data_IF_221709928532
#
_entry.id   IF_221709928532
#
_cell.length_a   1.000
_cell.length_b   1.000
_cell.length_c   1.000
_cell.angle_alpha   90.00
_cell.angle_beta   90.00
_cell.angle_gamma   90.00
#
_symmetry.space_group_name_H-M   'P 1'
#
loop_
_entity.id
_entity.type
_entity.pdbx_description
1 polymer ?
#
# COMPACT_ATOMS: atom_id res chain seq x y z
N UNK A 1 28.87 -11.61 15.32
CA UNK A 1 27.31 -11.62 15.83
C UNK A 1 27.28 -9.59 15.76
N UNK A 2 28.50 -8.46 15.73
CA UNK A 2 28.47 -7.27 15.59
C UNK A 2 29.02 -6.84 14.16
N UNK A 3 29.12 -7.75 13.27
CA UNK A 3 29.58 -7.64 11.97
C UNK A 3 28.58 -7.41 10.82
N UNK A 4 27.33 -8.41 11.21
CA UNK A 4 25.90 -8.43 10.49
C UNK A 4 25.15 -7.15 11.13
N UNK A 5 25.18 -6.61 12.23
CA UNK A 5 24.51 -5.48 12.56
C UNK A 5 25.39 -3.75 11.60
N UNK A 6 26.63 -4.38 11.44
CA UNK A 6 27.27 -3.11 10.81
C UNK A 6 26.66 -3.32 8.75
N UNK A 7 26.80 -4.50 8.85
CA UNK A 7 26.11 -4.64 7.77
C UNK A 7 24.36 -4.35 7.36
N UNK A 8 23.86 -4.81 7.95
CA UNK A 8 22.29 -3.93 7.93
C UNK A 8 22.18 -2.77 8.12
N UNK A 9 23.31 -2.20 8.92
CA UNK A 9 23.03 -0.49 9.12
C UNK A 9 23.48 0.01 7.99
N UNK A 10 24.43 -0.67 7.17
CA UNK A 10 25.17 0.10 5.93
C UNK A 10 24.02 0.05 4.64
N UNK A 11 23.23 -1.12 5.05
CA UNK A 11 22.12 -1.70 3.61
C UNK A 11 21.22 -0.17 4.11
N UNK A 12 20.67 -0.07 5.20
CA UNK A 12 19.45 0.63 5.78
C UNK A 12 20.03 2.27 4.99
N UNK A 13 21.21 2.66 5.14
CA UNK A 13 21.93 3.96 4.94
C UNK A 13 22.14 4.26 3.53
N UNK A 14 22.19 2.84 2.28
CA UNK A 14 22.38 2.96 1.20
C UNK A 14 20.96 3.46 0.53
N UNK A 15 20.46 3.05 1.08
CA UNK A 15 18.69 2.39 0.36
C UNK A 15 18.34 3.94 0.67
N UNK A 16 18.47 4.47 2.31
CA UNK A 16 18.07 5.85 2.10
C UNK A 16 19.02 6.70 1.37
N UNK A 17 19.63 6.62 0.66
CA UNK A 17 20.53 7.65 0.18
C UNK A 17 20.38 7.74 -0.98
N UNK A 18 20.15 6.15 -2.06
CA UNK A 18 19.75 6.55 -3.11
C UNK A 18 18.04 6.63 -3.11
N UNK A 19 17.07 6.19 -2.15
CA UNK A 19 15.68 6.69 -1.92
C UNK A 19 15.70 8.59 -2.23
N UNK A 20 16.79 9.20 -1.25
CA UNK A 20 16.92 10.60 -1.46
C UNK A 20 18.13 11.14 -2.99
N UNK A 21 18.58 10.67 -3.52
CA UNK A 21 19.38 10.97 -4.67
C UNK A 21 18.35 10.71 -6.00
N UNK A 22 17.52 9.70 -5.47
CA UNK A 22 16.37 9.78 -6.58
C UNK A 22 15.27 10.40 -6.62
N UNK A 23 14.55 11.36 -4.92
CA UNK A 23 14.29 12.15 -5.18
C UNK A 23 15.14 13.40 -5.83
N UNK A 24 16.29 13.58 -5.38
CA UNK A 24 16.88 15.27 -6.20
C UNK A 24 17.01 14.94 -7.53
N UNK A 25 17.23 14.07 -8.40
CA UNK A 25 17.43 13.60 -9.39
C UNK A 25 15.70 13.97 -10.14
N UNK A 26 15.04 13.99 -9.26
CA UNK A 26 13.33 13.84 -10.08
C UNK A 26 13.01 15.65 -9.48
N UNK A 27 13.74 16.33 -9.55
CA UNK A 27 13.60 17.75 -9.15
C UNK A 27 13.22 18.79 -10.67
N UNK A 28 13.27 18.03 -11.69
CA UNK A 28 13.38 18.66 -12.98
C UNK A 28 12.62 18.45 -13.80
N UNK A 29 11.68 17.68 -13.52
CA UNK A 29 9.99 17.27 -14.61
C UNK A 29 9.30 17.24 -13.22
N UNK A 30 7.50 17.16 -14.25
CA UNK A 30 6.47 17.14 -13.18
C UNK A 30 6.49 15.11 -12.80
N UNK A 31 6.95 15.07 -11.65
CA UNK A 31 7.10 14.00 -11.09
C UNK A 31 4.87 13.49 -10.87
N UNK A 32 5.20 11.80 -12.05
CA UNK A 32 2.92 11.84 -11.43
C UNK A 32 3.71 10.88 -10.19
N UNK A 33 4.20 11.59 -9.65
CA UNK A 33 3.53 11.09 -7.67
C UNK A 33 2.57 10.42 -7.40
N UNK A 34 2.73 9.09 -7.03
CA UNK A 34 0.66 8.46 -6.99
C UNK A 34 0.62 8.40 -5.40
N UNK A 35 0.10 9.41 -5.48
CA UNK A 35 -0.57 9.71 -4.05
C UNK A 35 -1.67 9.36 -4.21
N UNK A 36 -2.43 8.51 -3.47
CA UNK A 36 -3.71 8.06 -3.39
C UNK A 36 -3.83 9.44 -2.10
N UNK A 37 -5.05 10.37 -2.59
CA UNK A 37 -5.38 11.44 -1.34
C UNK A 37 -6.05 10.82 -0.64
N UNK A 38 -5.23 11.30 0.73
CA UNK A 38 -6.47 10.84 1.96
C UNK A 38 -7.65 11.63 1.60
N UNK A 39 -8.51 10.82 2.32
CA UNK A 39 -10.24 10.98 2.41
C UNK A 39 -10.11 11.11 3.73
N UNK A 40 -11.18 11.61 4.52
CA UNK A 40 -11.36 11.53 5.54
C UNK A 40 -10.59 11.62 6.68
N UNK A 41 -10.95 11.22 7.50
CA UNK A 41 -10.06 11.13 9.11
C UNK A 41 -9.21 9.89 9.29
N UNK A 42 -8.87 8.67 8.73
CA UNK A 42 -8.19 8.29 8.70
C UNK A 42 -8.03 7.19 7.33
N UNK A 43 -6.70 6.45 6.97
CA UNK A 43 -6.72 5.49 5.61
C UNK A 43 -6.07 4.28 6.20
N UNK A 44 -6.48 3.35 5.53
CA UNK A 44 -6.41 1.80 5.64
C UNK A 44 -6.35 1.48 5.25
N UNK A 45 -5.08 0.73 4.17
CA UNK A 45 -4.07 -0.22 3.22
C UNK A 45 -4.87 -1.28 3.84
N UNK A 46 -5.45 -2.50 2.77
CA UNK A 46 -5.71 -3.87 2.77
C UNK A 46 -4.44 -4.67 1.96
N UNK A 47 -4.34 -5.77 2.55
CA UNK A 47 -3.08 -6.33 1.66
C UNK A 47 -3.67 -7.96 2.14
N UNK A 48 -3.07 -8.24 0.92
CA UNK A 48 -3.40 -9.84 1.13
C UNK A 48 -3.53 -10.21 -0.62
N UNK A 49 -3.08 -11.59 -0.72
CA UNK A 49 -3.15 -12.62 -1.74
C UNK A 49 -4.32 -12.02 -2.76
N UNK A 50 -4.34 -12.45 -3.95
CA UNK A 50 -5.78 -12.69 -4.47
C UNK A 50 -6.77 -13.95 -3.64
N UNK A 51 -8.01 -13.21 -3.90
CA UNK A 51 -8.70 -14.29 -3.48
C UNK A 51 -9.00 -14.48 -2.19
N UNK A 52 -8.52 -14.36 -0.81
CA UNK A 52 -8.25 -14.02 0.06
C UNK A 52 -10.06 -13.03 0.91
N UNK A 53 -10.21 -12.99 -0.02
CA UNK A 53 -11.86 -12.14 0.36
C UNK A 53 -11.73 -10.60 0.63
N UNK A 54 -10.97 -10.13 0.17
CA UNK A 54 -10.17 -8.85 0.76
C UNK A 54 -12.02 -7.49 -0.12
N UNK A 55 -11.96 -7.52 -1.77
CA UNK A 55 -12.98 -7.14 -2.16
C UNK A 55 -14.47 -7.35 -1.35
N UNK A 56 -14.86 -8.76 -1.09
CA UNK A 56 -15.79 -8.51 -0.12
C UNK A 56 -16.12 -7.90 1.36
N UNK A 57 -14.91 -8.10 2.21
CA UNK A 57 -14.10 -7.34 3.20
C UNK A 57 -14.76 -5.92 3.07
N UNK A 58 -13.99 -5.29 2.28
CA UNK A 58 -14.30 -3.73 1.76
C UNK A 58 -15.78 -3.70 1.78
N UNK A 59 -16.48 -4.41 0.66
CA UNK A 59 -17.83 -4.35 0.44
C UNK A 59 -18.89 -4.49 1.79
N UNK A 60 -18.78 -4.86 2.46
CA UNK A 60 -19.15 -5.44 4.01
C UNK A 60 -19.08 -4.59 4.62
N UNK A 61 -18.13 -3.35 5.15
CA UNK A 61 -17.87 -2.58 5.68
C UNK A 61 -17.90 -1.09 5.43
N UNK A 62 -17.90 -1.31 4.30
CA UNK A 62 -18.17 0.11 3.32
C UNK A 62 -19.70 0.45 2.89
N UNK A 63 -20.63 1.53 3.65
CA UNK A 63 -22.06 1.63 3.49
C UNK A 63 -21.98 1.36 1.64
N UNK A 64 -22.55 0.81 1.28
CA UNK A 64 -23.00 0.40 -0.35
C UNK A 64 -22.96 0.98 -1.13
N UNK A 65 -22.39 2.40 -1.10
CA UNK A 65 -22.57 3.47 -2.24
C UNK A 65 -20.99 3.58 -2.37
N UNK A 66 -20.02 2.85 -2.24
CA UNK A 66 -18.70 3.21 -3.00
C UNK A 66 -18.96 3.45 -4.09
N UNK A 67 -19.18 4.68 -4.79
CA UNK A 67 -19.40 5.25 -5.88
C UNK A 67 -17.22 4.57 -6.41
N UNK A 68 -17.75 3.91 -7.50
CA UNK A 68 -16.29 3.46 -8.23
C UNK A 68 -16.47 4.79 -8.90
N UNK A 69 -15.35 5.42 -7.90
CA UNK A 69 -14.47 7.21 -8.53
C UNK A 69 -13.49 6.17 -9.08
N UNK A 70 -13.88 5.99 -10.80
CA UNK A 70 -12.56 6.19 -11.32
C UNK A 70 -12.12 7.73 -11.39
N UNK A 71 -11.09 7.84 -10.30
CA UNK A 71 -10.06 8.96 -10.40
C UNK A 71 -9.42 9.05 -11.81
N UNK A 72 -9.59 9.71 -12.19
CA UNK A 72 -8.63 9.51 -13.62
C UNK A 72 -7.43 9.97 -13.31
N UNK A 73 -6.58 10.01 -12.25
CA UNK A 73 -5.87 9.79 -12.09
C UNK A 73 -4.68 8.88 -11.49
N UNK A 74 -5.07 7.56 -11.06
CA UNK A 74 -4.88 6.32 -10.64
C UNK A 74 -4.45 5.46 -11.47
N UNK A 75 -3.44 5.35 -11.66
CA UNK A 75 -2.97 4.00 -12.42
C UNK A 75 -2.83 2.94 -11.88
N UNK A 76 -2.86 2.66 -10.51
CA UNK A 76 -3.46 1.57 -9.93
C UNK A 76 -4.81 1.45 -9.83
N UNK A 77 -5.42 0.36 -10.07
CA UNK A 77 -6.65 0.00 -10.17
C UNK A 77 -6.91 -0.52 -8.69
N UNK A 78 -7.16 0.32 -7.39
CA UNK A 78 -7.41 0.68 -6.09
C UNK A 78 -8.79 0.51 -6.08
N UNK A 79 -9.40 0.02 -5.46
CA UNK A 79 -10.94 0.72 -4.97
C UNK A 79 -11.05 1.22 -3.61
N UNK A 80 -11.35 2.28 -3.83
CA UNK A 80 -11.20 2.63 -2.49
C UNK A 80 -12.98 2.84 -1.95
N UNK A 81 -13.02 2.48 -0.40
CA UNK A 81 -14.45 2.16 -0.12
C UNK A 81 -14.05 3.68 1.56
N UNK A 82 -15.48 3.80 1.84
CA UNK A 82 -15.57 4.59 2.81
C UNK A 82 -16.00 4.17 3.76
N UNK A 83 -16.05 3.97 4.92
CA UNK A 83 -16.83 3.24 6.68
C UNK A 83 -16.85 4.55 7.15
N UNK A 84 -18.12 4.90 7.75
CA UNK A 84 -18.01 5.54 8.96
C UNK A 84 -18.25 4.69 10.30
N UNK A 85 -17.59 5.00 11.23
CA UNK A 85 -17.61 4.67 12.47
C UNK A 85 -17.30 5.14 13.71
N UNK A 86 -18.26 5.20 14.26
CA UNK A 86 -18.14 6.41 15.45
C UNK A 86 -17.69 7.95 15.22
N UNK A 87 -18.53 8.20 14.11
CA UNK A 87 -18.49 9.21 13.69
C UNK A 87 -16.95 9.77 13.19
N UNK A 88 -16.22 8.92 12.84
CA UNK A 88 -14.70 9.20 11.74
C UNK A 88 -15.06 8.07 10.88
N UNK A 89 -14.62 9.42 9.22
CA UNK A 89 -14.45 8.67 8.09
C UNK A 89 -13.41 8.22 7.49
N UNK A 90 -13.86 6.61 7.79
CA UNK A 90 -12.30 5.96 7.74
C UNK A 90 -12.22 5.63 5.78
N UNK A 91 -11.57 5.88 5.34
CA UNK A 91 -10.81 5.31 3.77
C UNK A 91 -9.94 4.46 3.81
N UNK A 92 -10.77 3.37 3.06
CA UNK A 92 -10.27 1.86 3.22
C UNK A 92 -9.63 1.99 1.51
N UNK A 93 -8.41 1.37 1.25
CA UNK A 93 -7.65 1.35 0.18
C UNK A 93 -7.39 -0.02 -0.49
N UNK A 94 -8.18 -0.94 -1.03
CA UNK A 94 -7.61 -2.39 -1.87
C UNK A 94 -6.56 -2.16 -2.16
N UNK A 95 -5.04 -2.48 -1.89
CA UNK A 95 -3.86 -2.48 -2.80
C UNK A 95 -3.64 -4.14 -3.19
N UNK A 96 -3.74 -4.02 -4.91
CA UNK A 96 -3.30 -5.19 -5.85
C UNK A 96 -1.76 -5.50 -5.53
N UNK A 97 -1.83 -6.90 -5.60
CA UNK A 97 -0.73 -7.29 -5.99
C UNK A 97 0.61 -7.23 -4.97
N UNK A 98 0.73 -6.62 -3.41
CA UNK A 98 1.68 -6.81 -2.89
C UNK A 98 3.19 -7.83 -3.09
N UNK A 99 2.00 -9.06 -3.16
CA UNK A 99 2.64 -10.07 -2.42
C UNK A 99 3.87 -10.54 -3.50
N UNK A 100 3.35 -10.79 -4.82
CA UNK A 100 4.34 -11.21 -6.22
C UNK A 100 5.49 -10.29 -6.79
N UNK A 101 4.96 -8.54 -6.13
CA UNK A 101 6.08 -7.68 -7.45
C UNK A 101 6.34 -6.67 -6.58
N UNK A 102 6.33 -6.65 -4.97
CA UNK A 102 7.17 -5.54 -4.53
C UNK A 102 8.59 -5.56 -4.24
N UNK A 103 9.34 -7.20 -4.02
CA UNK A 103 10.66 -7.33 -3.92
C UNK A 103 11.01 -6.90 -5.41
N UNK A 104 10.43 -7.49 -5.86
CA UNK A 104 11.13 -7.34 -7.48
C UNK A 104 12.01 -6.20 -8.32
N UNK A 105 11.08 -5.12 -7.95
CA UNK A 105 11.78 -3.83 -8.08
C UNK A 105 10.75 -3.54 -9.81
N UNK A 106 10.06 -4.17 -10.14
CA UNK A 106 9.64 -3.80 -11.41
C UNK A 106 8.24 -2.75 -11.00
N UNK A 107 9.06 -1.36 -11.87
CA UNK A 107 7.63 -0.22 -12.00
C UNK A 107 6.83 -0.08 -10.86
N UNK A 108 5.75 -0.92 -10.37
CA UNK A 108 4.62 -0.90 -9.77
C UNK A 108 4.49 -1.19 -8.43
N UNK A 109 5.42 -1.62 -7.76
CA UNK A 109 6.02 -1.69 -6.45
C UNK A 109 6.04 -0.32 -5.26
N UNK A 110 7.06 -0.18 -6.25
CA UNK A 110 7.59 1.69 -5.15
C UNK A 110 6.26 2.35 -5.01
N UNK A 111 5.20 2.47 -5.91
CA UNK A 111 3.99 3.36 -5.81
C UNK A 111 2.89 2.68 -4.81
N UNK A 112 2.91 0.80 -4.77
CA UNK A 112 2.08 0.55 -3.62
C UNK A 112 2.61 1.12 -2.36
N UNK A 113 4.27 0.82 -2.32
CA UNK A 113 4.84 0.59 -1.29
C UNK A 113 4.51 2.64 -0.90
N UNK A 114 4.17 2.77 -1.57
CA UNK A 114 4.21 4.52 -1.35
C UNK A 114 2.70 4.74 -0.51
N UNK A 115 2.17 4.13 -1.06
CA UNK A 115 0.46 3.93 -0.53
C UNK A 115 0.13 3.70 0.97
N UNK A 116 1.02 2.37 1.24
CA UNK A 116 1.06 1.62 2.57
C UNK A 116 1.89 2.78 3.28
N UNK A 117 3.14 3.41 3.09
CA UNK A 117 3.78 4.51 3.93
C UNK A 117 2.97 5.65 4.04
N UNK A 118 1.78 5.75 3.05
CA UNK A 118 1.07 7.26 3.39
C UNK A 118 -0.25 6.56 4.52
N UNK A 119 -0.45 5.76 4.31
CA UNK A 119 -1.68 5.51 5.52
C UNK A 119 -1.39 5.06 6.62
N UNK A 120 -2.45 5.37 7.44
CA UNK A 120 -3.11 5.25 9.04
C UNK A 120 -2.23 3.62 9.82
N UNK A 121 -3.17 2.65 8.68
CA UNK A 121 -3.04 1.39 8.91
C UNK A 121 -2.73 0.84 8.31
N UNK A 122 -2.59 -0.59 8.07
CA UNK A 122 -2.15 -1.70 7.50
C UNK A 122 -2.69 -2.89 8.03
N UNK A 123 -4.23 -3.55 7.07
CA UNK A 123 -4.65 -4.50 7.55
C UNK A 123 -4.14 -5.62 6.37
N UNK A 124 -3.91 -6.89 7.46
CA UNK A 124 -3.38 -8.39 6.35
C UNK A 124 -4.82 -8.99 6.44
N UNK A 125 -5.05 -9.23 5.06
CA UNK A 125 -5.94 -10.47 4.81
C UNK A 125 -5.28 -11.94 4.52
N UNK A 126 -6.06 -12.55 5.16
CA UNK A 126 -4.85 -14.17 5.12
C UNK A 126 -6.01 -14.82 5.14
N UNK A 127 -5.94 -16.22 3.89
CA UNK A 127 -6.74 -17.26 4.23
C UNK A 127 -6.23 -18.35 5.39
N UNK A 128 -6.68 -18.70 6.25
CA UNK A 128 -6.45 -19.46 7.33
C UNK A 128 -6.06 -21.29 6.59
N UNK A 129 -6.93 -21.54 5.20
CA UNK A 129 -6.55 -22.64 4.85
C UNK A 129 -5.16 -23.28 3.90
N UNK A 130 -4.43 -21.52 3.80
CA UNK A 130 -3.36 -21.03 2.87
C UNK A 130 -2.29 -20.53 3.28
N UNK A 131 -1.29 -22.02 3.77
CA UNK A 131 -0.24 -21.69 4.28
C UNK A 131 0.24 -20.94 3.91
N UNK A 132 0.81 -21.20 2.86
CA UNK A 132 1.88 -20.34 2.32
C UNK A 132 1.75 -18.46 2.14
N UNK A 133 0.57 -18.19 3.20
CA UNK A 133 0.15 -16.57 3.01
C UNK A 133 0.88 -16.26 4.36
N UNK A 134 0.85 -17.19 5.38
CA UNK A 134 1.44 -17.06 6.77
C UNK A 134 3.66 -16.88 6.26
N UNK A 135 3.96 -17.64 5.45
CA UNK A 135 5.11 -17.43 5.14
C UNK A 135 5.77 -16.14 4.47
N UNK A 136 4.73 -15.47 3.78
CA UNK A 136 5.24 -14.35 3.02
C UNK A 136 4.79 -12.86 3.37
N UNK A 137 3.96 -12.94 4.51
CA UNK A 137 3.57 -11.89 5.67
C UNK A 137 4.71 -11.56 6.76
#
# INVERSE_FOLDING_TARGET
NAHIGKLKAKIAQLKLKQEKAAASARSSGPSKGFEVRKSGDATVALVGFPSVGKSTLISKVTDAHSETGSYAFTTLTCIPGVMEHRGAKIQILDLPGLIKGASEGKGRGKEILGVIRAADMVLFVVDPFQDGHFDVL
#
